data_IF_579141510119
#
_entry.id   IF_579141510119
#
_cell.length_a   1.000
_cell.length_b   1.000
_cell.length_c   1.000
_cell.angle_alpha   90.00
_cell.angle_beta   90.00
_cell.angle_gamma   90.00
#
_symmetry.space_group_name_H-M   'P 1'
#
loop_
_entity.id
_entity.type
_entity.pdbx_description
1 polymer ?
#
# COMPACT_ATOMS: atom_id res chain seq x y z
N UNK A 1 -16.93 -2.33 74.51
CA UNK A 1 -16.07 -2.73 73.63
C UNK A 1 -16.56 -2.91 72.32
N UNK A 2 -17.45 -1.88 71.82
CA UNK A 2 -17.76 -2.33 70.39
C UNK A 2 -17.12 -2.62 69.01
N UNK A 3 -17.09 -3.52 68.25
CA UNK A 3 -15.86 -3.76 67.16
C UNK A 3 -16.65 -2.76 65.58
N UNK A 4 -16.28 -1.90 64.99
CA UNK A 4 -17.22 -1.28 64.01
C UNK A 4 -16.57 -2.14 63.00
N UNK A 5 -17.12 -2.75 62.56
CA UNK A 5 -16.45 -3.35 60.82
C UNK A 5 -16.96 -2.33 59.42
N UNK A 6 -15.78 -1.69 59.20
CA UNK A 6 -16.04 -1.19 58.11
C UNK A 6 -15.77 -2.09 56.68
N UNK A 7 -16.98 -1.76 55.94
CA UNK A 7 -17.21 -2.52 55.06
C UNK A 7 -16.70 -1.80 53.84
N UNK A 8 -15.58 -1.89 53.03
CA UNK A 8 -15.33 -1.17 51.74
C UNK A 8 -15.49 -1.54 50.16
N UNK A 9 -16.81 -0.65 50.60
CA UNK A 9 -17.78 -1.47 49.00
C UNK A 9 -16.38 -0.53 47.53
N UNK A 10 -15.92 -1.75 46.98
CA UNK A 10 -15.24 -1.88 45.68
C UNK A 10 -16.30 -1.72 44.55
N UNK A 11 -16.25 -0.39 44.13
CA UNK A 11 -16.99 -0.19 43.04
C UNK A 11 -16.05 -0.06 41.41
N UNK A 12 -16.65 -1.49 41.27
CA UNK A 12 -15.38 -1.70 39.90
C UNK A 12 -16.42 -1.20 38.82
N UNK A 13 -16.08 0.01 37.66
CA UNK A 13 -16.08 0.92 36.95
C UNK A 13 -15.85 -0.16 35.87
N UNK A 14 -17.16 -0.66 35.58
CA UNK A 14 -16.78 -1.23 34.20
C UNK A 14 -16.81 -0.37 32.74
N UNK A 15 -15.69 0.41 32.51
CA UNK A 15 -15.74 0.88 31.42
C UNK A 15 -16.07 0.18 29.94
N UNK A 16 -17.28 0.49 29.74
CA UNK A 16 -17.55 0.31 28.51
C UNK A 16 -16.77 0.79 27.87
N UNK A 17 -15.71 0.09 26.86
CA UNK A 17 -15.42 0.50 25.71
C UNK A 17 -16.18 0.45 24.66
N UNK A 18 -16.90 1.29 24.53
CA UNK A 18 -18.03 1.40 23.28
C UNK A 18 -15.97 1.49 22.44
N UNK A 19 -16.37 0.04 21.64
CA UNK A 19 -15.36 0.20 20.20
C UNK A 19 -16.14 0.76 19.32
N UNK A 20 -15.73 2.32 19.26
CA UNK A 20 -16.08 3.07 17.94
C UNK A 20 -16.23 2.01 16.72
N UNK A 21 -17.25 2.26 16.10
CA UNK A 21 -17.83 1.35 15.31
C UNK A 21 -17.43 2.23 14.28
N UNK A 22 -16.26 1.92 14.02
CA UNK A 22 -15.38 2.77 12.49
C UNK A 22 -15.82 2.55 11.10
N UNK A 23 -17.17 2.20 11.13
CA UNK A 23 -17.90 2.67 9.95
C UNK A 23 -18.50 4.49 9.11
N UNK A 24 -17.18 4.70 9.34
CA UNK A 24 -17.28 5.77 8.39
C UNK A 24 -18.07 5.60 6.87
N UNK A 25 -18.16 6.73 6.17
CA UNK A 25 -18.98 6.10 5.09
C UNK A 25 -17.84 6.03 4.15
N UNK A 26 -16.93 5.66 4.27
CA UNK A 26 -15.89 5.01 3.90
C UNK A 26 -15.41 6.06 2.04
N UNK A 27 -15.48 7.20 2.31
CA UNK A 27 -15.32 7.88 1.00
C UNK A 27 -13.89 8.18 0.77
N UNK A 28 -14.15 7.93 -0.55
CA UNK A 28 -12.34 8.29 -1.61
C UNK A 28 -12.32 8.90 -2.83
N UNK A 29 -11.63 10.09 -3.01
CA UNK A 29 -11.39 10.37 -4.16
C UNK A 29 -11.57 9.46 -5.39
N UNK A 30 -12.93 10.23 -6.03
CA UNK A 30 -13.09 9.35 -7.32
C UNK A 30 -12.77 10.05 -8.84
N UNK A 31 -12.79 11.39 -8.52
CA UNK A 31 -12.38 12.41 -9.80
C UNK A 31 -12.09 13.78 -10.00
N UNK A 32 -11.43 14.15 -10.14
CA UNK A 32 -11.82 15.63 -10.54
C UNK A 32 -12.14 16.76 -11.80
N UNK A 33 -12.89 17.13 -11.70
CA UNK A 33 -13.60 17.76 -12.69
C UNK A 33 -13.19 19.19 -12.71
N UNK A 34 -12.78 19.76 -14.41
CA UNK A 34 -12.38 20.97 -14.21
C UNK A 34 -13.07 21.80 -15.44
N UNK A 35 -13.72 23.04 -14.92
CA UNK A 35 -14.49 23.60 -16.12
C UNK A 35 -13.43 24.61 -17.11
N UNK A 36 -13.23 24.02 -18.02
CA UNK A 36 -12.30 24.47 -19.61
C UNK A 36 -13.45 25.44 -20.78
N UNK A 37 -12.37 26.14 -21.32
CA UNK A 37 -12.89 26.96 -21.93
C UNK A 37 -13.27 26.37 -23.20
N UNK A 38 -12.39 25.70 -23.64
CA UNK A 38 -11.98 24.42 -24.98
C UNK A 38 -11.90 23.33 -24.71
N UNK A 39 -12.60 22.29 -24.95
CA UNK A 39 -12.18 20.53 -24.18
C UNK A 39 -11.06 20.43 -25.28
N UNK A 40 -11.12 20.72 -26.18
CA UNK A 40 -10.05 19.71 -27.10
C UNK A 40 -8.83 20.48 -26.96
N UNK A 41 -8.59 21.70 -27.02
CA UNK A 41 -7.35 22.32 -26.14
C UNK A 41 -6.83 21.98 -24.99
N UNK A 42 -7.87 21.68 -23.66
CA UNK A 42 -7.52 21.45 -22.49
C UNK A 42 -7.17 19.38 -22.33
N UNK A 43 -7.07 19.05 -23.12
CA UNK A 43 -7.43 17.08 -23.49
C UNK A 43 -5.85 17.73 -24.11
N UNK A 44 -5.54 17.99 -25.21
CA UNK A 44 -4.27 18.16 -25.85
C UNK A 44 -3.36 18.64 -25.26
N UNK A 45 -3.53 19.57 -24.16
CA UNK A 45 -2.31 19.85 -23.26
C UNK A 45 -2.86 18.77 -21.85
N UNK A 46 -3.19 18.33 -21.46
CA UNK A 46 -3.14 17.31 -20.53
C UNK A 46 -2.38 15.93 -21.16
N UNK A 47 -2.42 15.32 -22.29
CA UNK A 47 -1.97 14.66 -23.23
C UNK A 47 -0.42 14.56 -23.65
N UNK A 48 -0.53 16.05 -23.94
CA UNK A 48 0.85 16.88 -24.47
C UNK A 48 2.18 16.55 -23.37
N UNK A 49 1.84 17.32 -22.22
CA UNK A 49 2.59 17.93 -20.98
C UNK A 49 2.47 17.17 -20.71
N UNK A 50 1.68 16.50 -20.14
CA UNK A 50 1.59 15.65 -18.60
C UNK A 50 1.75 14.33 -19.41
N UNK A 51 1.58 13.72 -20.32
CA UNK A 51 1.28 12.57 -21.01
C UNK A 51 -0.02 11.73 -20.37
N UNK A 52 -1.09 12.46 -20.00
CA UNK A 52 -2.05 11.45 -19.34
C UNK A 52 -2.45 10.56 -20.28
N UNK A 53 -3.22 9.81 -20.19
CA UNK A 53 -3.92 9.15 -21.41
C UNK A 53 -5.56 9.54 -21.55
N UNK A 54 -6.09 9.94 -22.80
CA UNK A 54 -7.22 9.80 -23.06
C UNK A 54 -8.03 8.18 -22.46
N UNK A 55 -9.47 8.90 -21.88
CA UNK A 55 -10.14 7.77 -21.45
C UNK A 55 -11.45 7.88 -21.89
N UNK A 56 -12.32 6.67 -22.37
CA UNK A 56 -13.48 6.78 -22.66
C UNK A 56 -14.19 7.73 -22.10
N UNK A 57 -14.93 9.05 -22.50
CA UNK A 57 -16.05 9.42 -21.53
C UNK A 57 -17.43 8.58 -21.74
N UNK A 58 -17.81 7.70 -20.52
CA UNK A 58 -18.75 7.50 -20.07
C UNK A 58 -20.29 8.14 -20.16
N UNK A 59 -20.18 9.18 -19.91
CA UNK A 59 -21.74 9.49 -19.94
C UNK A 59 -22.24 10.29 -21.59
N UNK A 60 -21.22 9.88 -22.63
CA UNK A 60 -21.44 10.26 -24.31
C UNK A 60 -21.65 11.70 -24.15
N UNK A 61 -21.80 12.43 -23.46
CA UNK A 61 -21.86 14.21 -23.65
C UNK A 61 -21.02 14.56 -24.26
N UNK A 62 -20.94 15.27 -25.40
CA UNK A 62 -20.48 16.49 -25.87
C UNK A 62 -20.10 17.46 -25.06
N UNK A 63 -18.78 17.83 -25.69
CA UNK A 63 -17.82 19.04 -24.83
C UNK A 63 -17.57 18.61 -23.44
N UNK A 64 -17.30 17.05 -22.94
CA UNK A 64 -16.50 16.55 -22.30
C UNK A 64 -15.68 15.41 -22.38
N UNK A 65 -14.26 15.50 -21.58
CA UNK A 65 -13.39 14.79 -22.29
C UNK A 65 -12.72 14.37 -21.07
N UNK A 66 -12.25 13.16 -20.65
CA UNK A 66 -11.45 12.37 -19.86
C UNK A 66 -10.14 11.76 -19.58
N UNK A 67 -9.01 12.20 -18.73
CA UNK A 67 -8.16 11.66 -19.09
C UNK A 67 -8.02 10.70 -17.80
N UNK A 68 -7.11 10.15 -17.47
CA UNK A 68 -6.59 8.98 -16.34
C UNK A 68 -4.96 9.53 -15.81
N UNK A 69 -4.90 9.56 -14.41
CA UNK A 69 -3.98 9.50 -13.73
C UNK A 69 -3.28 7.97 -13.55
N UNK A 70 -2.16 7.61 -13.64
CA UNK A 70 -1.23 6.95 -13.14
C UNK A 70 -1.88 5.80 -11.85
N UNK A 71 -2.92 6.14 -11.03
CA UNK A 71 -3.17 5.46 -10.09
C UNK A 71 -4.48 5.31 -10.59
N UNK A 72 -4.87 5.45 -12.10
CA UNK A 72 -6.39 5.06 -12.01
C UNK A 72 -7.45 6.35 -11.98
N UNK A 73 -7.28 7.39 -11.35
CA UNK A 73 -8.28 8.09 -10.76
C UNK A 73 -8.00 9.33 -12.16
N UNK A 74 -9.96 9.62 -12.24
CA UNK A 74 -9.69 10.40 -13.22
C UNK A 74 -9.80 12.16 -13.42
N UNK A 75 -9.64 12.33 -14.57
CA UNK A 75 -9.73 14.11 -14.57
C UNK A 75 -10.58 14.35 -15.73
N UNK A 76 -11.82 14.98 -15.56
CA UNK A 76 -12.75 15.23 -16.01
C UNK A 76 -12.86 17.00 -16.83
N UNK A 77 -12.84 16.78 -17.76
CA UNK A 77 -12.32 18.21 -18.50
C UNK A 77 -13.86 18.51 -19.44
N UNK A 78 -14.67 19.86 -18.87
CA UNK A 78 -15.89 19.73 -19.30
C UNK A 78 -16.00 21.26 -19.75
N UNK A 79 -16.13 21.40 -20.80
CA UNK A 79 -16.91 23.07 -21.30
C UNK A 79 -18.22 23.57 -21.82
N UNK A 80 -19.12 22.64 -21.47
CA UNK A 80 -20.71 22.78 -21.73
C UNK A 80 -21.00 23.80 -20.20
N UNK A 81 -20.45 24.21 -19.70
CA UNK A 81 -20.56 25.25 -18.39
C UNK A 81 -20.12 26.60 -18.69
N UNK A 82 -20.82 27.32 -18.86
CA UNK A 82 -20.06 28.59 -19.33
C UNK A 82 -19.74 30.15 -18.27
N UNK A 83 -20.20 29.82 -17.36
CA UNK A 83 -20.17 30.66 -15.96
C UNK A 83 -18.25 31.04 -15.73
N UNK A 84 -17.94 31.86 -15.61
CA UNK A 84 -16.49 31.99 -15.01
C UNK A 84 -16.15 31.68 -13.93
N UNK A 85 -14.78 30.68 -14.21
CA UNK A 85 -14.81 30.53 -12.85
C UNK A 85 -13.12 31.41 -12.17
N UNK A 86 -13.53 31.18 -10.54
CA UNK A 86 -11.95 32.59 -10.27
C UNK A 86 -11.04 31.29 -9.76
N UNK A 87 -10.16 31.31 -10.61
CA UNK A 87 -8.68 30.75 -9.65
C UNK A 87 -7.75 31.32 -9.27
N UNK A 88 -7.48 30.99 -8.33
CA UNK A 88 -6.09 31.37 -7.43
C UNK A 88 -5.13 29.89 -7.64
N UNK A 89 -3.28 30.30 -6.98
CA UNK A 89 -2.43 29.69 -6.67
C UNK A 89 -3.09 28.65 -5.57
N UNK A 90 -3.74 29.13 -4.66
CA UNK A 90 -4.08 27.80 -3.58
C UNK A 90 -5.29 26.90 -3.53
N UNK A 91 -5.84 27.26 -5.00
CA UNK A 91 -6.49 26.41 -5.70
C UNK A 91 -5.93 25.49 -6.57
N UNK A 92 -4.97 24.20 -6.29
CA UNK A 92 -4.80 23.65 -7.32
C UNK A 92 -4.56 22.00 -7.53
N UNK A 93 -4.48 21.40 -8.62
CA UNK A 93 -4.28 20.07 -9.19
C UNK A 93 -2.50 19.18 -8.56
N UNK A 94 -2.59 19.19 -7.25
CA UNK A 94 -1.19 18.31 -6.63
C UNK A 94 -1.01 16.66 -7.37
N UNK A 95 0.19 16.66 -8.33
CA UNK A 95 0.38 15.90 -8.82
C UNK A 95 1.76 15.31 -8.31
N UNK A 96 2.20 13.75 -7.76
CA UNK A 96 3.25 13.37 -7.13
C UNK A 96 4.18 12.59 -8.08
N UNK A 97 5.72 12.32 -8.75
CA UNK A 97 6.23 11.90 -10.01
C UNK A 97 7.21 10.76 -9.13
N UNK A 98 7.87 9.83 -9.70
CA UNK A 98 9.31 9.66 -9.65
C UNK A 98 10.20 10.41 -10.51
N UNK A 99 9.49 10.81 -11.58
CA UNK A 99 10.57 11.68 -12.49
C UNK A 99 10.32 12.74 -12.74
N UNK A 100 10.42 13.45 -11.35
CA UNK A 100 10.31 15.26 -11.20
C UNK A 100 11.57 16.06 -12.39
N UNK A 101 12.49 15.31 -12.39
CA UNK A 101 13.96 15.98 -13.36
C UNK A 101 13.64 15.95 -14.96
N UNK A 102 12.69 14.47 -15.40
CA UNK A 102 12.08 14.19 -16.49
C UNK A 102 10.70 15.46 -16.68
N UNK A 103 9.61 16.08 -15.59
CA UNK A 103 8.70 16.76 -15.96
C UNK A 103 9.82 18.07 -15.61
N UNK A 104 10.37 18.31 -15.60
CA UNK A 104 11.38 19.59 -15.13
C UNK A 104 12.06 20.22 -17.00
N UNK A 105 12.58 18.88 -17.62
CA UNK A 105 12.82 18.80 -19.01
C UNK A 105 11.65 19.04 -19.71
N UNK A 106 10.46 18.58 -19.83
CA UNK A 106 9.87 18.34 -20.66
C UNK A 106 8.99 19.60 -20.54
N UNK A 107 9.09 20.31 -19.73
CA UNK A 107 7.88 21.72 -19.29
C UNK A 107 9.21 23.08 -20.02
N UNK A 108 10.65 22.55 -19.73
CA UNK A 108 11.29 23.71 -21.17
C UNK A 108 11.33 23.04 -22.54
N UNK A 109 11.45 21.86 -22.92
CA UNK A 109 11.29 21.49 -24.41
C UNK A 109 10.26 21.67 -24.38
N UNK A 110 8.80 22.12 -23.80
CA UNK A 110 8.01 22.75 -24.54
C UNK A 110 7.49 24.11 -24.51
N UNK A 111 8.46 24.78 -23.39
CA UNK A 111 8.43 25.98 -23.21
C UNK A 111 7.26 26.61 -22.38
N UNK A 112 6.72 25.70 -21.49
CA UNK A 112 5.29 25.94 -20.35
C UNK A 112 6.45 26.76 -19.44
N UNK A 113 5.78 28.04 -18.78
CA UNK A 113 6.15 28.24 -18.07
C UNK A 113 5.80 27.38 -16.70
N UNK A 114 7.13 27.44 -16.08
CA UNK A 114 6.86 27.03 -14.07
C UNK A 114 7.48 28.04 -12.91
N UNK A 115 7.41 27.64 -12.31
CA UNK A 115 7.73 28.71 -10.84
C UNK A 115 7.72 27.51 -9.92
N UNK A 116 8.50 28.45 -8.88
CA UNK A 116 7.70 27.60 -7.20
C UNK A 116 6.83 28.33 -6.59
N UNK A 117 6.64 28.05 -5.35
CA UNK A 117 5.32 28.97 -5.03
C UNK A 117 5.73 30.59 -4.97
N UNK A 118 6.27 31.29 -4.36
CA UNK A 118 6.90 32.53 -4.59
C UNK A 118 6.71 33.27 -5.80
N UNK A 119 6.55 32.37 -7.30
CA UNK A 119 6.55 32.47 -8.43
C UNK A 119 7.50 32.78 -9.30
N UNK A 120 8.94 32.51 -8.22
CA UNK A 120 10.49 32.48 -9.21
C UNK A 120 10.20 31.68 -10.61
N UNK A 121 10.81 32.49 -11.34
CA UNK A 121 10.31 31.60 -12.95
C UNK A 121 11.21 30.59 -13.02
N UNK A 122 11.25 29.22 -13.64
CA UNK A 122 12.36 28.18 -14.11
C UNK A 122 12.95 27.82 -12.66
N UNK A 123 12.30 27.81 -11.32
CA UNK A 123 12.76 27.45 -10.28
C UNK A 123 11.87 26.43 -10.24
N UNK A 124 12.60 25.48 -8.02
CA UNK A 124 11.18 24.70 -7.59
C UNK A 124 11.65 24.66 -6.42
N UNK A 125 10.73 24.68 -5.53
CA UNK A 125 10.89 24.56 -4.02
C UNK A 125 11.42 23.14 -3.36
N UNK A 126 12.80 23.10 -2.47
CA UNK A 126 12.64 21.91 -1.99
C UNK A 126 11.95 22.52 -0.45
N UNK A 127 11.03 21.51 -0.53
CA UNK A 127 10.47 21.54 0.96
C UNK A 127 11.41 21.00 2.24
N UNK A 128 10.90 21.12 3.22
CA UNK A 128 12.08 20.49 4.81
C UNK A 128 11.82 19.17 4.70
N UNK A 129 10.89 18.67 4.25
CA UNK A 129 10.53 16.92 3.99
C UNK A 129 11.49 16.68 2.84
N UNK A 130 11.88 16.87 2.04
CA UNK A 130 13.04 16.92 0.89
C UNK A 130 12.33 16.75 -0.46
N UNK A 131 10.38 16.71 -0.70
CA UNK A 131 10.45 17.08 -1.60
C UNK A 131 10.55 18.29 -2.52
N UNK A 132 10.75 18.22 -3.75
CA UNK A 132 10.80 18.72 -4.54
C UNK A 132 9.44 19.28 -5.08
N UNK A 133 9.15 20.75 -5.65
CA UNK A 133 8.27 21.45 -5.54
C UNK A 133 7.83 22.62 -6.36
N UNK A 134 7.34 22.43 -8.10
CA UNK A 134 7.00 23.00 -8.82
C UNK A 134 5.96 23.40 -9.21
N UNK A 135 5.24 24.52 -9.84
CA UNK A 135 3.62 24.82 -10.02
C UNK A 135 4.01 25.58 -11.46
N UNK A 136 2.92 25.37 -12.47
CA UNK A 136 2.37 25.86 -14.02
C UNK A 136 0.90 25.82 -13.88
N UNK A 137 0.58 26.45 -15.05
CA UNK A 137 -1.35 26.54 -15.19
C UNK A 137 -1.02 25.51 -16.74
N UNK A 138 -2.78 25.40 -16.78
CA UNK A 138 -3.21 24.78 -17.80
C UNK A 138 -3.32 25.76 -19.02
N UNK A 139 -3.89 25.52 -19.75
CA UNK A 139 -4.84 26.90 -21.06
C UNK A 139 -5.51 27.54 -20.57
N UNK A 140 -6.19 26.83 -19.05
CA UNK A 140 -7.33 27.67 -18.81
C UNK A 140 -6.98 28.51 -17.68
N UNK A 141 -6.23 28.57 -17.25
CA UNK A 141 -5.30 28.95 -15.67
C UNK A 141 -5.28 28.12 -14.40
N UNK A 142 -5.92 27.07 -14.65
CA UNK A 142 -6.13 26.01 -13.64
C UNK A 142 -4.36 25.60 -13.12
N UNK A 143 -4.26 25.86 -11.77
CA UNK A 143 -2.65 25.61 -11.24
C UNK A 143 -2.20 24.08 -10.73
N UNK A 144 -1.12 23.74 -11.29
CA UNK A 144 -0.91 22.32 -11.18
C UNK A 144 0.32 22.51 -10.52
N UNK A 145 0.38 22.01 -9.31
CA UNK A 145 1.03 21.46 -8.83
C UNK A 145 1.91 20.05 -9.18
N UNK A 146 3.45 19.95 -9.79
CA UNK A 146 4.01 18.50 -9.70
C UNK A 146 5.46 18.42 -7.96
N UNK A 147 4.85 17.27 -7.68
CA UNK A 147 6.14 16.90 -6.57
C UNK A 147 6.31 15.93 -6.76
N UNK A 148 7.83 16.21 -6.36
CA UNK A 148 9.06 14.46 -6.13
C UNK A 148 7.89 13.82 -5.66
N UNK A 149 8.56 12.48 -5.13
CA UNK A 149 8.46 11.33 -4.27
C UNK A 149 9.02 11.98 -3.31
N UNK A 150 8.90 11.99 -1.96
CA UNK A 150 9.54 11.76 -0.72
C UNK A 150 11.18 11.01 -0.92
N UNK A 151 12.05 11.09 -1.06
CA UNK A 151 13.37 10.18 -0.96
C UNK A 151 13.59 9.31 0.38
N UNK A 152 12.59 10.22 1.13
CA UNK A 152 12.16 9.10 2.58
C UNK A 152 11.30 8.08 2.48
N UNK A 153 10.66 7.99 1.12
CA UNK A 153 9.92 6.61 1.02
C UNK A 153 10.85 5.40 1.21
N UNK A 154 10.32 4.34 1.74
CA UNK A 154 10.97 3.34 2.31
C UNK A 154 10.89 2.73 0.51
N UNK A 155 12.04 2.59 -0.01
CA UNK A 155 12.70 1.76 -1.80
C UNK A 155 11.88 0.57 -1.81
N UNK A 156 11.29 0.71 -2.85
CA UNK A 156 10.57 -0.83 -3.01
C UNK A 156 11.99 -1.74 -2.59
N UNK A 157 13.20 -1.86 -2.71
CA UNK A 157 14.09 -2.97 -2.46
C UNK A 157 14.31 -3.18 -0.76
N UNK A 158 14.03 -1.44 0.08
CA UNK A 158 13.57 -1.86 1.47
C UNK A 158 12.69 -2.47 2.00
N UNK A 159 11.86 -2.06 1.03
CA UNK A 159 10.48 -3.22 1.04
C UNK A 159 10.67 -4.77 0.75
N UNK A 160 10.95 -5.03 0.29
CA UNK A 160 11.08 -6.42 -0.48
C UNK A 160 12.62 -6.91 0.87
N UNK A 161 13.45 -6.45 1.13
CA UNK A 161 13.76 -6.54 2.29
C UNK A 161 13.56 -7.04 3.85
N UNK A 162 12.43 -6.40 3.94
CA UNK A 162 11.10 -6.10 5.04
C UNK A 162 10.27 -7.34 5.03
N UNK A 163 10.26 -7.58 3.83
CA UNK A 163 8.82 -8.59 3.57
C UNK A 163 9.80 -10.09 3.97
N UNK A 164 10.97 -10.13 3.42
CA UNK A 164 11.67 -11.44 3.35
C UNK A 164 12.03 -11.82 4.86
N UNK A 165 12.24 -10.22 5.70
CA UNK A 165 12.97 -10.63 7.25
C UNK A 165 11.75 -11.23 7.89
N UNK A 166 10.31 -10.75 7.30
CA UNK A 166 9.32 -11.47 7.68
C UNK A 166 9.07 -12.88 7.51
N UNK A 167 9.22 -13.09 6.56
CA UNK A 167 9.39 -14.86 5.79
C UNK A 167 10.34 -15.57 6.73
N UNK A 168 11.81 -14.73 6.75
CA UNK A 168 12.41 -15.60 7.99
C UNK A 168 11.99 -15.61 9.45
N UNK A 169 11.41 -14.58 9.95
CA UNK A 169 10.88 -14.94 11.08
C UNK A 169 9.46 -15.70 11.58
N UNK A 170 8.72 -15.83 10.24
CA UNK A 170 7.65 -16.84 10.27
C UNK A 170 8.03 -18.31 10.50
N UNK A 171 9.32 -18.27 9.69
CA UNK A 171 10.07 -19.82 10.04
C UNK A 171 10.82 -19.83 11.32
N UNK A 172 11.74 -18.52 11.78
CA UNK A 172 12.28 -18.86 12.93
C UNK A 172 11.06 -19.02 14.09
N UNK A 173 9.59 -18.53 14.27
CA UNK A 173 8.62 -18.79 14.96
C UNK A 173 8.37 -19.98 15.05
N UNK A 174 8.08 -20.77 13.99
CA UNK A 174 7.94 -22.66 13.71
C UNK A 174 8.71 -23.34 14.30
N UNK A 175 9.88 -22.65 14.12
CA UNK A 175 11.10 -24.10 14.40
C UNK A 175 10.86 -23.48 16.58
N UNK A 176 11.07 -22.63 16.50
CA UNK A 176 10.83 -22.14 18.20
C UNK A 176 9.59 -22.45 18.77
N UNK A 177 9.08 -22.90 18.20
CA UNK A 177 7.19 -22.79 18.90
C UNK A 177 6.39 -22.08 19.44
N UNK A 178 7.10 -20.34 18.76
CA UNK A 178 6.56 -19.36 19.30
C UNK A 178 5.31 -19.10 18.62
N UNK A 179 4.06 -20.05 19.24
CA UNK A 179 2.85 -19.85 18.30
C UNK A 179 2.18 -17.87 18.79
N UNK A 180 2.22 -17.40 19.53
CA UNK A 180 2.04 -15.98 19.60
C UNK A 180 2.77 -14.95 18.71
N UNK A 181 3.86 -15.02 18.32
CA UNK A 181 4.20 -14.55 17.60
C UNK A 181 4.28 -14.70 15.90
N UNK A 182 4.06 -16.12 15.73
CA UNK A 182 3.34 -16.32 14.71
C UNK A 182 2.30 -15.87 13.91
N UNK A 183 1.42 -16.16 15.08
CA UNK A 183 -0.15 -15.14 14.94
C UNK A 183 -0.23 -14.51 14.50
N UNK A 184 0.71 -13.19 14.92
CA UNK A 184 0.88 -11.59 14.50
C UNK A 184 1.09 -11.56 13.42
N UNK A 185 1.59 -12.61 12.43
CA UNK A 185 2.21 -12.01 10.95
C UNK A 185 0.80 -11.92 10.07
N UNK A 186 -0.49 -12.95 11.07
CA UNK A 186 -1.70 -13.38 9.81
C UNK A 186 -2.70 -11.73 10.06
N UNK A 187 -3.02 -11.76 8.59
CA UNK A 187 -4.48 -10.85 9.04
C UNK A 187 -5.53 -12.12 9.31
N UNK A 188 -6.94 -11.09 10.26
CA UNK A 188 -7.65 -12.06 10.59
C UNK A 188 -8.70 -12.53 9.42
N UNK A 189 -8.54 -12.14 8.56
CA UNK A 189 -9.56 -12.52 7.15
C UNK A 189 -8.69 -13.29 6.39
N UNK A 190 -7.20 -13.84 6.44
CA UNK A 190 -6.86 -14.25 5.66
C UNK A 190 -7.39 -15.51 4.91
N UNK A 191 -7.42 -16.37 3.71
CA UNK A 191 -7.72 -16.88 3.13
C UNK A 191 -6.72 -17.39 2.31
N UNK A 192 -6.98 -18.71 1.83
CA UNK A 192 -5.39 -19.59 1.08
C UNK A 192 -5.37 -21.04 1.45
N UNK A 193 -4.86 -21.33 0.30
CA UNK A 193 -4.05 -23.29 0.54
C UNK A 193 -3.27 -23.40 1.19
N UNK A 194 -3.64 -23.75 2.69
CA UNK A 194 -2.53 -24.52 3.42
C UNK A 194 -2.12 -25.93 2.95
N UNK A 195 -1.10 -25.95 2.21
CA UNK A 195 -0.44 -27.42 1.87
C UNK A 195 -1.52 -28.75 1.96
N UNK A 196 -2.91 -28.55 2.03
CA UNK A 196 -3.38 -29.44 1.54
C UNK A 196 -4.90 -29.55 0.61
N UNK A 197 -4.56 -28.76 -0.75
CA UNK A 197 -5.60 -27.85 -1.20
C UNK A 197 -7.12 -27.80 -0.83
N UNK A 198 -7.19 -27.50 0.62
CA UNK A 198 -8.30 -26.92 1.00
C UNK A 198 -8.59 -25.51 1.24
N UNK A 199 -9.74 -24.52 1.10
CA UNK A 199 -9.40 -23.25 1.46
C UNK A 199 -9.64 -23.58 2.67
N UNK A 200 -8.45 -22.87 3.39
CA UNK A 200 -8.14 -22.13 4.93
C UNK A 200 -8.37 -21.55 5.13
N UNK A 201 -8.47 -20.62 6.47
CA UNK A 201 -8.45 -19.55 7.24
C UNK A 201 -7.43 -19.49 8.29
N UNK A 202 -7.03 -18.08 8.84
CA UNK A 202 -6.48 -18.34 10.34
C UNK A 202 -6.04 -18.98 10.79
N UNK A 203 -7.52 -20.05 11.46
CA UNK A 203 -7.57 -20.79 12.32
C UNK A 203 -6.72 -22.51 11.92
N UNK A 204 -7.46 -22.53 9.87
CA UNK A 204 -6.66 -23.39 9.66
C UNK A 204 -4.76 -23.36 9.88
N UNK A 205 -4.47 -22.22 9.76
CA UNK A 205 -3.14 -22.29 9.71
C UNK A 205 -2.70 -22.74 10.88
N UNK A 206 -3.24 -21.84 11.99
CA UNK A 206 -2.44 -22.05 13.50
C UNK A 206 -2.65 -23.52 13.57
N UNK A 207 -3.80 -24.03 13.08
CA UNK A 207 -3.66 -26.03 13.30
C UNK A 207 -2.70 -26.27 12.50
N UNK A 208 -1.97 -25.90 11.56
CA UNK A 208 -0.69 -26.69 11.19
C UNK A 208 0.20 -26.62 12.14
N UNK A 209 0.66 -25.44 12.49
CA UNK A 209 1.91 -24.51 13.32
C UNK A 209 1.64 -25.60 14.46
N UNK A 210 0.43 -26.56 15.20
CA UNK A 210 0.04 -26.85 16.15
C UNK A 210 0.93 -28.84 15.47
N UNK A 211 0.22 -29.23 14.64
CA UNK A 211 0.81 -30.45 13.88
C UNK A 211 2.40 -30.52 13.52
N UNK A 212 2.87 -29.24 13.42
CA UNK A 212 4.32 -29.42 13.14
C UNK A 212 4.87 -29.80 14.42
N UNK A 213 4.32 -29.26 15.46
CA UNK A 213 4.71 -28.87 16.64
C UNK A 213 4.81 -30.56 17.80
N UNK A 214 4.23 -31.37 16.79
CA UNK A 214 3.46 -32.78 17.30
C UNK A 214 4.92 -33.77 16.56
N UNK A 215 5.41 -33.23 15.41
CA UNK A 215 6.44 -34.38 14.85
C UNK A 215 7.30 -34.55 15.79
N UNK A 216 7.81 -35.83 15.85
CA UNK A 216 9.31 -35.65 17.00
C UNK A 216 10.79 -35.42 15.91
N UNK A 217 11.37 -34.86 16.99
CA UNK A 217 12.57 -34.22 16.87
C UNK A 217 12.93 -32.99 16.53
N UNK A 218 14.11 -32.46 16.45
CA UNK A 218 14.05 -30.86 16.36
C UNK A 218 14.29 -30.75 15.05
N UNK A 219 13.36 -29.54 14.57
CA UNK A 219 13.06 -29.14 13.41
C UNK A 219 14.30 -28.29 12.90
N UNK A 220 14.40 -28.96 11.51
CA UNK A 220 15.48 -27.58 10.90
C UNK A 220 14.86 -27.27 9.45
N UNK A 221 15.41 -26.06 8.68
CA UNK A 221 14.68 -25.71 7.57
C UNK A 221 16.08 -24.65 6.78
N UNK A 222 15.56 -24.81 5.72
CA UNK A 222 16.60 -23.65 4.30
C UNK A 222 15.50 -22.98 4.05
N UNK A 223 15.79 -22.36 3.84
CA UNK A 223 14.76 -21.12 2.64
C UNK A 223 15.54 -20.56 1.41
N UNK A 224 15.32 -20.93 0.19
CA UNK A 224 15.79 -20.67 -1.05
C UNK A 224 14.49 -19.43 -1.33
N UNK A 225 14.60 -18.17 -1.56
CA UNK A 225 14.34 -16.88 -2.31
C UNK A 225 14.04 -16.76 -3.65
N UNK A 226 13.00 -16.62 -4.41
CA UNK A 226 12.65 -16.86 -5.46
C UNK A 226 12.60 -15.66 -6.52
N UNK A 227 11.47 -15.28 -5.72
CA UNK A 227 10.40 -13.75 -6.82
C UNK A 227 10.18 -13.16 -5.29
N UNK A 228 10.05 -11.84 -5.32
CA UNK A 228 9.39 -10.96 -4.82
C UNK A 228 8.80 -9.71 -5.72
N UNK A 229 7.80 -9.67 -5.45
CA UNK A 229 6.89 -8.14 -6.02
C UNK A 229 6.21 -7.30 -5.38
N UNK A 230 6.16 -6.09 -5.35
CA UNK A 230 5.92 -5.29 -4.80
C UNK A 230 4.86 -3.91 -5.37
N UNK A 231 3.43 -4.19 -5.15
CA UNK A 231 2.20 -3.12 -5.81
C UNK A 231 1.65 -1.85 -4.35
N UNK A 232 2.75 -1.07 -4.36
CA UNK A 232 1.75 0.10 -3.41
C UNK A 232 1.76 -0.88 -2.45
N UNK A 233 0.85 -1.11 -1.15
CA UNK A 233 0.67 -1.34 0.00
C UNK A 233 0.78 -3.01 -0.08
N UNK A 234 0.78 -3.78 -1.47
CA UNK A 234 0.59 -4.90 -1.20
C UNK A 234 2.27 -5.74 -1.80
N UNK A 235 2.69 -7.19 -1.03
CA UNK A 235 3.53 -7.75 -1.37
C UNK A 235 3.79 -9.40 -2.15
N UNK A 236 3.83 -9.41 -3.16
CA UNK A 236 3.86 -11.05 -3.55
C UNK A 236 5.13 -11.75 -3.35
N UNK A 237 5.23 -12.87 -2.48
CA UNK A 237 6.78 -13.16 -2.56
C UNK A 237 6.78 -14.78 -2.94
N UNK A 238 7.63 -15.19 -3.46
CA UNK A 238 7.91 -17.22 -3.72
C UNK A 238 8.75 -17.43 -3.24
N UNK A 239 9.21 -18.55 -2.61
CA UNK A 239 10.26 -18.97 -2.12
C UNK A 239 9.84 -20.43 -2.01
N UNK A 240 10.73 -21.54 -1.87
CA UNK A 240 11.10 -22.91 -1.50
C UNK A 240 11.59 -22.71 0.00
N UNK A 241 10.81 -24.10 0.56
CA UNK A 241 11.64 -24.35 2.09
C UNK A 241 12.21 -25.71 1.83
N UNK A 242 13.05 -26.05 2.18
CA UNK A 242 13.64 -27.14 2.39
C UNK A 242 13.72 -27.80 4.15
N UNK A 243 13.09 -28.64 4.54
CA UNK A 243 12.96 -28.87 6.16
C UNK A 243 12.97 -30.63 6.24
N UNK A 244 13.86 -30.93 7.43
CA UNK A 244 14.07 -32.18 7.97
C UNK A 244 13.78 -31.92 9.84
N UNK A 245 13.54 -33.01 10.16
CA UNK A 245 13.34 -33.37 11.66
C UNK A 245 14.71 -34.40 11.84
N UNK A 246 15.15 -34.00 13.38
CA UNK A 246 16.57 -34.83 13.56
C UNK A 246 16.43 -35.42 14.64
N UNK A 247 16.63 -37.02 15.19
CA UNK A 247 16.38 -37.26 16.57
C UNK A 247 17.52 -36.97 17.31
N UNK A 248 17.71 -37.04 18.91
CA UNK A 248 18.56 -36.94 19.85
C UNK A 248 19.86 -37.10 19.24
N UNK A 249 20.50 -38.00 18.61
CA UNK A 249 21.45 -38.33 17.98
C UNK A 249 21.93 -37.48 16.25
N UNK A 250 20.90 -36.35 16.31
CA UNK A 250 21.52 -35.86 15.43
C UNK A 250 21.16 -36.46 13.48
N UNK A 251 20.43 -37.38 13.60
CA UNK A 251 20.11 -37.88 12.62
C UNK A 251 18.45 -37.64 11.98
N UNK A 252 18.88 -37.69 10.60
CA UNK A 252 17.38 -37.41 10.00
C UNK A 252 16.41 -38.51 10.08
N UNK A 253 15.61 -38.36 10.91
CA UNK A 253 13.98 -38.94 10.76
C UNK A 253 13.14 -38.39 9.91
N UNK A 254 13.03 -37.36 9.15
CA UNK A 254 11.86 -37.05 8.36
C UNK A 254 12.21 -36.15 7.53
N UNK A 255 11.99 -35.90 6.02
CA UNK A 255 12.78 -34.43 5.33
C UNK A 255 11.15 -34.08 4.77
N UNK A 256 10.92 -33.17 3.99
CA UNK A 256 10.10 -32.51 3.34
C UNK A 256 10.79 -31.44 2.65
N UNK A 257 10.14 -30.79 1.53
CA UNK A 257 10.01 -29.40 0.98
C UNK A 257 8.49 -28.78 0.15
N UNK A 258 8.67 -27.45 0.44
CA UNK A 258 7.58 -27.06 0.24
C UNK A 258 7.71 -25.70 -0.82
N UNK A 259 6.54 -25.50 -1.88
CA UNK A 259 6.32 -24.19 -2.32
C UNK A 259 5.81 -23.37 -1.95
N UNK A 260 6.19 -22.05 -1.41
CA UNK A 260 5.27 -21.01 -0.69
C UNK A 260 5.43 -20.02 -1.84
N UNK A 261 3.72 -19.61 -2.04
CA UNK A 261 3.79 -18.38 -1.74
C UNK A 261 2.71 -17.49 -0.84
N UNK A 262 3.18 -15.82 -0.08
CA UNK A 262 2.58 -15.55 0.76
C UNK A 262 2.22 -13.95 -0.09
N UNK A 263 0.75 -13.44 -0.26
CA UNK A 263 0.48 -12.23 0.16
C UNK A 263 0.25 -11.36 0.83
N UNK A 264 1.47 -10.55 1.26
CA UNK A 264 1.18 -9.64 2.47
C UNK A 264 0.68 -8.33 2.23
N UNK A 265 0.04 -7.77 2.95
CA UNK A 265 -0.65 -6.19 2.47
C UNK A 265 -0.21 -4.93 4.23
N UNK A 266 0.69 -4.01 3.39
CA UNK A 266 0.42 -2.91 4.77
C UNK A 266 -0.75 -2.83 5.34
N UNK A 267 -0.67 -2.66 6.77
CA UNK A 267 -1.97 -1.83 7.23
C UNK A 267 -1.58 -1.06 8.64
N UNK A 268 -1.84 -0.67 8.81
CA UNK A 268 -1.53 0.17 10.20
C UNK A 268 -0.25 0.11 11.56
N UNK A 269 -0.37 -1.29 11.75
CA UNK A 269 0.16 -2.18 12.63
C UNK A 269 1.12 -2.92 12.04
N UNK A 270 1.60 -2.87 10.65
CA UNK A 270 3.03 -3.34 9.87
C UNK A 270 2.30 -4.13 9.10
N UNK A 271 2.82 -5.04 8.37
CA UNK A 271 2.72 -6.22 6.98
C UNK A 271 2.12 -7.34 7.56
N UNK A 272 0.71 -7.89 7.21
CA UNK A 272 -0.09 -8.93 7.85
C UNK A 272 0.11 -9.83 6.18
N UNK A 273 -0.20 -10.96 6.32
CA UNK A 273 0.29 -12.15 5.61
C UNK A 273 -1.73 -11.98 5.21
N UNK A 274 -2.14 -11.78 3.90
CA UNK A 274 -3.94 -11.84 3.69
C UNK A 274 -4.00 -13.39 3.17
N UNK A 275 -3.61 -13.85 2.57
CA UNK A 275 -3.34 -14.37 1.43
C UNK A 275 -2.48 -15.58 0.83
N UNK A 276 -2.51 -16.94 0.88
CA UNK A 276 -1.37 -17.57 0.59
C UNK A 276 -1.45 -18.95 -0.39
N UNK A 277 -0.18 -19.71 -0.33
CA UNK A 277 -0.03 -21.38 -0.96
C UNK A 277 0.60 -21.74 -0.30
N UNK A 278 0.81 -23.29 -0.17
CA UNK A 278 1.64 -24.20 0.58
C UNK A 278 1.36 -25.37 -0.44
N UNK A 279 2.23 -25.78 -1.43
CA UNK A 279 2.48 -27.04 -1.95
C UNK A 279 3.18 -27.75 -1.78
N UNK A 280 3.35 -29.24 -1.25
CA UNK A 280 4.60 -30.23 -1.32
C UNK A 280 5.05 -29.91 -2.91
N UNK A 281 6.61 -30.15 -2.45
CA UNK A 281 7.14 -30.52 -3.88
C UNK A 281 7.80 -32.05 -4.41
#
# INVERSE_FOLDING_TARGET
MKKTSIFLLAILFAGLLQAQDNSGLNLSINHIALSVKDVDRSASFYKTVLLLPEITNRTKMEGIRWVTLADGRELHLISILKEPVTINKAVHLALTTDYFDAVLKRLADLKIPFSDWQGKPNTFTNRADGVKQLYFQDPDGYWIEVNSVNDNRVSVEQIKNEIWQLEENYWKYVKEKDYQSYATLWDDNFLGYPSNNTVGDKAHITNWMTEMYRQPGAFNYTLTRKVENVFGDIAIVFYDVSHHFTNDKNEIVKKGSFKIIHTWKKMAKGWLIIGGMGANK
#
